data_IF_827351870627
#
_entry.id   IF_827351870627
#
_cell.length_a   1.000
_cell.length_b   1.000
_cell.length_c   1.000
_cell.angle_alpha   90.00
_cell.angle_beta   90.00
_cell.angle_gamma   90.00
#
_symmetry.space_group_name_H-M   'P 1'
#
loop_
_entity.id
_entity.type
_entity.pdbx_description
1 polymer ?
#
# COMPACT_ATOMS: atom_id res chain seq x y z
N UNK A 1 9.95 -39.42 -30.88
CA UNK A 1 8.36 -39.39 -31.10
C UNK A 1 8.18 -39.59 -29.60
N UNK A 2 6.78 -39.12 -28.83
CA UNK A 2 6.29 -38.34 -27.73
C UNK A 2 7.11 -36.54 -27.69
N UNK A 3 6.70 -35.97 -27.60
CA UNK A 3 5.11 -35.00 -27.62
C UNK A 3 4.50 -35.02 -26.20
N UNK A 4 4.88 -34.16 -25.30
CA UNK A 4 4.48 -33.67 -24.25
C UNK A 4 4.27 -32.33 -24.00
N UNK A 5 2.92 -32.04 -25.08
CA UNK A 5 3.03 -30.55 -25.24
C UNK A 5 2.81 -30.17 -23.35
N UNK A 6 3.36 -29.39 -23.10
CA UNK A 6 3.75 -28.49 -21.82
C UNK A 6 3.50 -26.66 -21.46
N UNK A 7 2.01 -26.91 -22.34
CA UNK A 7 1.55 -25.40 -22.68
C UNK A 7 0.16 -25.43 -21.92
N UNK A 8 -0.20 -25.14 -20.58
CA UNK A 8 -1.08 -24.89 -19.78
C UNK A 8 -0.94 -24.03 -18.66
N UNK A 9 -1.36 -23.36 -17.86
CA UNK A 9 -1.46 -22.60 -16.68
C UNK A 9 -0.05 -22.12 -16.08
N UNK A 10 0.65 -20.83 -16.24
CA UNK A 10 1.37 -19.99 -15.42
C UNK A 10 0.70 -18.41 -15.13
N UNK A 11 -0.50 -18.61 -16.15
CA UNK A 11 -1.10 -17.29 -15.65
C UNK A 11 -2.06 -17.39 -14.12
N UNK A 12 -0.73 -17.45 -13.62
CA UNK A 12 -1.95 -17.33 -11.95
C UNK A 12 -1.27 -15.84 -11.51
N UNK A 13 -2.52 -15.06 -11.79
CA UNK A 13 -2.66 -13.80 -10.14
C UNK A 13 -1.14 -12.34 -10.61
N UNK A 14 -1.21 -12.21 -11.47
CA UNK A 14 -1.04 -10.70 -11.24
C UNK A 14 -1.89 -10.06 -10.93
N UNK A 15 -3.13 -10.83 -10.43
CA UNK A 15 -4.01 -9.69 -9.60
C UNK A 15 -3.44 -8.32 -8.82
N UNK A 16 -3.26 -7.47 -9.58
CA UNK A 16 -3.72 -5.95 -8.77
C UNK A 16 -3.90 -6.35 -7.89
N UNK A 17 -3.04 -6.40 -6.65
CA UNK A 17 -3.46 -6.03 -4.89
C UNK A 17 -3.93 -4.17 -5.25
N UNK A 18 -5.04 -4.09 -5.89
CA UNK A 18 -5.53 -2.52 -6.00
C UNK A 18 -5.81 -3.02 -4.15
N UNK A 19 -5.59 -2.37 -3.28
CA UNK A 19 -5.90 -2.25 -1.80
C UNK A 19 -6.96 -1.06 -1.84
N UNK A 20 -7.89 -2.31 -2.07
CA UNK A 20 -9.54 -2.08 -1.48
C UNK A 20 -9.44 -2.06 -0.01
N UNK A 21 -9.79 -0.68 0.48
CA UNK A 21 -10.14 -0.42 1.65
C UNK A 21 -10.72 -1.35 2.10
N UNK A 22 -10.92 -2.27 3.30
CA UNK A 22 -11.66 -2.07 4.21
C UNK A 22 -11.10 -2.63 5.71
N UNK A 23 -11.56 -2.29 6.96
CA UNK A 23 -10.64 -2.75 8.51
C UNK A 23 -11.06 -3.84 8.23
N UNK A 24 -9.78 -4.91 8.96
CA UNK A 24 -9.95 -5.61 9.97
C UNK A 24 -8.20 -6.13 9.79
N UNK A 25 -7.74 -6.31 10.98
CA UNK A 25 -7.01 -6.99 11.35
C UNK A 25 -5.87 -7.77 10.77
N UNK A 26 -4.88 -7.74 10.38
CA UNK A 26 -4.23 -8.78 9.81
C UNK A 26 -3.00 -8.43 8.76
N UNK A 27 -1.81 -7.98 9.46
CA UNK A 27 -0.51 -7.76 8.28
C UNK A 27 -0.03 -6.66 7.95
N UNK A 28 0.86 -5.86 8.49
CA UNK A 28 1.95 -5.20 7.93
C UNK A 28 1.84 -4.05 6.77
N UNK A 29 0.86 -3.34 7.38
CA UNK A 29 1.13 -1.83 6.99
C UNK A 29 0.76 -0.68 7.99
N UNK A 30 1.05 -0.29 8.36
CA UNK A 30 0.94 0.95 9.64
C UNK A 30 0.43 1.99 9.02
N UNK A 31 -1.47 2.44 8.73
CA UNK A 31 -1.71 3.24 7.69
C UNK A 31 -2.65 3.94 8.41
N UNK A 32 -2.94 5.15 8.28
CA UNK A 32 -3.35 6.05 9.00
C UNK A 32 -3.81 6.99 8.15
N UNK A 33 -5.11 7.67 7.90
CA UNK A 33 -5.77 8.36 7.37
C UNK A 33 -5.93 9.87 8.12
N UNK A 34 -5.37 10.90 7.37
CA UNK A 34 -5.02 12.10 7.55
C UNK A 34 -5.72 13.46 7.09
N UNK A 35 -6.21 14.77 7.96
CA UNK A 35 -6.71 15.41 7.79
C UNK A 35 -6.05 16.44 7.63
N UNK A 36 -5.32 16.55 6.08
CA UNK A 36 -4.68 17.29 5.63
C UNK A 36 -5.06 18.95 5.44
N UNK A 37 -4.37 19.64 6.29
CA UNK A 37 -5.12 21.16 6.29
C UNK A 37 -5.23 21.73 4.89
N UNK A 38 -6.28 21.87 4.32
CA UNK A 38 -6.73 22.77 3.04
C UNK A 38 -7.12 21.66 1.51
N UNK A 39 -7.10 20.04 2.20
CA UNK A 39 -7.89 19.08 1.21
C UNK A 39 -9.34 19.13 2.30
N UNK A 40 -10.09 19.02 1.10
CA UNK A 40 -11.68 18.14 1.60
C UNK A 40 -11.48 16.51 1.60
N UNK A 41 -10.74 16.29 1.90
CA UNK A 41 -10.18 14.90 2.02
C UNK A 41 -9.84 13.89 2.40
N UNK A 42 -10.02 13.24 3.30
CA UNK A 42 -8.42 12.48 3.96
C UNK A 42 -7.62 12.06 3.23
N UNK A 43 -5.93 11.84 3.65
CA UNK A 43 -4.95 11.28 2.83
C UNK A 43 -4.75 10.20 3.46
N UNK A 44 -4.60 8.75 2.52
CA UNK A 44 -4.31 7.41 3.64
C UNK A 44 -2.68 7.61 3.52
N UNK A 45 -1.96 7.47 4.91
CA UNK A 45 -0.38 7.20 4.19
C UNK A 45 -0.46 6.09 5.25
N UNK A 46 0.54 5.41 4.62
CA UNK A 46 1.06 3.54 4.84
C UNK A 46 2.30 3.88 4.81
N UNK A 47 3.25 3.22 6.12
CA UNK A 47 4.08 2.66 6.55
C UNK A 47 4.33 1.56 5.21
N UNK A 48 5.52 1.49 4.66
CA UNK A 48 6.28 0.71 3.58
C UNK A 48 6.90 -0.76 4.44
N UNK A 49 7.02 -1.72 3.40
CA UNK A 49 8.51 -2.60 3.75
C UNK A 49 9.84 -2.20 4.18
N UNK A 50 9.86 -0.75 3.77
CA UNK A 50 11.35 -0.13 4.21
C UNK A 50 11.50 0.72 5.36
N UNK A 51 9.99 0.93 5.91
CA UNK A 51 9.81 1.64 7.07
C UNK A 51 9.13 3.82 6.52
N UNK A 52 9.24 3.47 5.27
CA UNK A 52 8.85 5.21 4.40
C UNK A 52 7.44 5.27 4.47
N UNK A 53 6.84 6.51 4.52
CA UNK A 53 5.76 6.85 4.53
C UNK A 53 5.42 6.78 2.71
N UNK A 54 4.16 5.95 2.69
CA UNK A 54 3.60 6.27 1.19
C UNK A 54 2.44 6.46 1.02
N UNK A 55 2.17 7.68 0.07
CA UNK A 55 0.28 8.14 -0.03
C UNK A 55 0.28 7.72 -1.37
N UNK A 56 -1.42 7.29 -1.19
CA UNK A 56 -2.12 6.65 -2.28
C UNK A 56 -0.99 5.30 -2.82
N UNK A 57 0.20 4.48 -2.18
CA UNK A 57 0.87 3.79 -2.68
C UNK A 57 2.33 4.01 -3.61
N UNK A 58 2.34 5.82 -3.15
CA UNK A 58 3.42 6.20 -3.58
C UNK A 58 4.79 6.51 -2.83
N UNK A 59 5.65 5.98 -2.67
CA UNK A 59 6.94 5.90 -1.95
C UNK A 59 7.22 7.66 -1.93
N UNK A 60 6.97 7.68 -0.36
CA UNK A 60 7.36 9.20 -0.30
C UNK A 60 9.17 9.44 -0.34
N UNK A 61 9.83 8.38 -0.06
CA UNK A 61 10.93 8.65 0.54
C UNK A 61 11.53 9.50 2.08
N UNK A 62 10.32 9.62 2.62
CA UNK A 62 10.68 9.99 4.35
C UNK A 62 9.87 8.88 5.51
N UNK A 63 10.72 8.74 6.30
CA UNK A 63 10.32 8.09 7.19
C UNK A 63 8.65 8.23 7.55
N UNK A 64 8.40 6.85 8.24
CA UNK A 64 6.85 6.67 8.49
C UNK A 64 6.33 8.01 9.91
N UNK A 65 7.15 7.80 10.74
CA UNK A 65 6.59 8.58 11.50
C UNK A 65 6.62 9.84 11.51
N UNK A 66 7.90 10.53 11.00
CA UNK A 66 8.36 12.03 10.67
C UNK A 66 7.38 12.30 9.77
N UNK A 67 6.78 11.77 8.96
CA UNK A 67 6.20 11.73 7.51
C UNK A 67 4.53 12.17 8.31
N UNK A 68 3.74 11.68 9.40
CA UNK A 68 2.77 11.25 9.91
C UNK A 68 2.78 12.61 11.17
N UNK A 69 4.02 12.90 11.75
CA UNK A 69 4.15 13.81 12.85
C UNK A 69 4.33 15.30 12.23
N UNK A 70 4.65 15.35 11.06
CA UNK A 70 4.73 16.74 10.78
C UNK A 70 3.70 17.41 10.52
N UNK A 71 2.50 16.04 9.69
CA UNK A 71 1.51 16.46 9.34
C UNK A 71 0.46 16.38 10.26
N UNK A 72 0.62 16.12 11.59
CA UNK A 72 -0.03 15.83 13.28
C UNK A 72 -1.58 15.10 12.82
N UNK A 73 -1.27 13.83 11.84
CA UNK A 73 -1.33 12.62 12.23
C UNK A 73 -1.04 11.80 13.16
N UNK A 74 -1.68 12.19 14.36
CA UNK A 74 -2.00 10.92 15.45
C UNK A 74 -3.24 9.86 15.89
#
# INVERSE_FOLDING_TARGET
MKKLILSAVLLAGLSFVACSKDDDKGSGSNCVSCDVEGTTQDVRICENSDGNATVGGMDTGFDYDEYVDGLGCN
#
